data_IF_622157735288
#
_entry.id   IF_622157735288
#
_cell.length_a   1.000
_cell.length_b   1.000
_cell.length_c   1.000
_cell.angle_alpha   90.00
_cell.angle_beta   90.00
_cell.angle_gamma   90.00
#
_symmetry.space_group_name_H-M   'P 1'
#
loop_
_entity.id
_entity.type
_entity.pdbx_description
1 polymer ?
#
# COMPACT_ATOMS: atom_id res chain seq x y z
N UNK A 1 6.60 -51.25 -24.81
CA UNK A 1 7.34 -50.05 -24.06
C UNK A 1 6.12 -49.31 -23.65
N UNK A 2 6.34 -48.49 -22.79
CA UNK A 2 5.25 -47.51 -21.98
C UNK A 2 5.60 -46.45 -22.89
N UNK A 3 4.75 -45.73 -23.32
CA UNK A 3 4.56 -44.45 -24.29
C UNK A 3 4.46 -43.18 -23.56
N UNK A 4 4.82 -41.72 -23.84
CA UNK A 4 4.33 -40.68 -23.66
C UNK A 4 3.14 -40.54 -24.31
N UNK A 5 1.81 -39.96 -23.75
CA UNK A 5 0.41 -40.05 -24.26
C UNK A 5 0.06 -38.66 -24.25
N UNK A 6 0.29 -38.37 -25.46
CA UNK A 6 -0.19 -36.20 -25.68
C UNK A 6 -1.48 -36.05 -24.47
N UNK A 7 -1.93 -35.17 -24.19
CA UNK A 7 -3.34 -34.99 -23.20
C UNK A 7 -3.93 -34.43 -23.84
N UNK A 8 -5.08 -34.55 -23.69
CA UNK A 8 -6.52 -34.33 -24.53
C UNK A 8 -7.08 -33.35 -23.33
N UNK A 9 -7.24 -33.12 -22.21
CA UNK A 9 -7.77 -31.63 -21.44
C UNK A 9 -6.86 -31.54 -20.09
N UNK A 10 -6.06 -31.72 -20.19
CA UNK A 10 -5.17 -31.26 -19.12
C UNK A 10 -4.15 -30.61 -19.79
N UNK A 11 -4.01 -29.71 -20.39
CA UNK A 11 -3.48 -28.80 -21.48
C UNK A 11 -3.24 -27.37 -20.56
N UNK A 12 -3.44 -26.73 -19.15
CA UNK A 12 -3.04 -26.41 -19.10
C UNK A 12 -2.98 -26.26 -16.71
N UNK A 13 -1.85 -25.54 -16.87
CA UNK A 13 -1.95 -25.77 -15.02
C UNK A 13 -1.13 -24.62 -14.65
N UNK A 14 -0.78 -24.71 -13.09
CA UNK A 14 -0.52 -23.75 -12.14
C UNK A 14 0.79 -24.39 -11.30
N UNK A 15 1.80 -24.67 -11.75
CA UNK A 15 2.88 -25.09 -9.85
C UNK A 15 1.88 -24.61 -8.94
N UNK A 16 2.21 -25.70 -7.15
CA UNK A 16 1.49 -25.42 -6.49
C UNK A 16 3.09 -25.41 -5.42
N UNK A 17 3.89 -26.22 -5.95
CA UNK A 17 5.18 -26.63 -5.16
C UNK A 17 6.19 -26.07 -5.97
N UNK A 18 7.13 -26.09 -5.38
CA UNK A 18 8.85 -25.29 -6.32
C UNK A 18 9.53 -26.96 -6.73
N UNK A 19 10.44 -27.10 -7.75
CA UNK A 19 10.34 -28.44 -7.81
C UNK A 19 11.40 -28.39 -8.75
N UNK A 20 12.57 -28.44 -7.92
CA UNK A 20 14.09 -28.43 -8.69
C UNK A 20 14.52 -29.77 -9.51
N UNK A 21 14.22 -29.69 -10.95
CA UNK A 21 15.28 -30.69 -11.83
C UNK A 21 16.87 -31.29 -11.27
N UNK A 22 16.16 -32.56 -10.97
CA UNK A 22 17.47 -33.10 -10.93
C UNK A 22 18.25 -34.07 -11.92
N UNK A 23 17.60 -33.89 -13.23
CA UNK A 23 18.06 -34.15 -14.75
C UNK A 23 17.86 -33.41 -15.96
N UNK A 24 19.11 -33.38 -16.78
CA UNK A 24 18.50 -32.15 -17.74
C UNK A 24 16.99 -32.70 -18.31
N UNK A 25 16.69 -33.44 -18.56
CA UNK A 25 15.14 -34.11 -19.05
C UNK A 25 14.29 -33.37 -18.30
N UNK A 26 14.35 -32.71 -16.73
CA UNK A 26 13.31 -32.30 -15.87
C UNK A 26 13.11 -30.89 -15.98
N UNK A 27 12.34 -30.42 -16.01
CA UNK A 27 12.34 -28.57 -15.98
C UNK A 27 11.23 -27.88 -14.76
N UNK A 28 12.37 -27.34 -14.33
CA UNK A 28 12.70 -26.54 -12.75
C UNK A 28 11.16 -25.96 -12.42
N UNK A 29 9.99 -26.26 -11.81
CA UNK A 29 9.11 -24.65 -11.54
C UNK A 29 9.57 -23.91 -10.29
N UNK A 30 8.95 -23.09 -10.52
CA UNK A 30 8.68 -22.42 -8.83
C UNK A 30 7.22 -22.48 -8.48
N UNK A 31 6.81 -21.91 -7.23
CA UNK A 31 5.19 -21.79 -7.40
C UNK A 31 4.89 -20.50 -8.02
N UNK A 32 3.80 -21.00 -8.85
CA UNK A 32 2.76 -20.01 -9.36
C UNK A 32 3.26 -20.00 -11.07
N UNK A 33 4.26 -20.78 -11.30
CA UNK A 33 4.68 -20.95 -12.63
C UNK A 33 3.20 -21.40 -13.41
N UNK A 34 2.99 -20.80 -14.49
CA UNK A 34 1.99 -21.50 -15.57
C UNK A 34 3.01 -22.65 -16.48
N UNK A 35 2.00 -23.66 -16.81
CA UNK A 35 2.57 -24.77 -17.56
C UNK A 35 1.49 -24.89 -18.59
N UNK A 36 1.86 -25.20 -19.54
CA UNK A 36 1.62 -25.96 -21.18
C UNK A 36 1.88 -27.44 -21.03
N UNK A 37 0.94 -28.07 -20.48
CA UNK A 37 1.11 -29.73 -20.82
C UNK A 37 1.20 -29.98 -21.79
N UNK A 38 2.27 -30.68 -22.78
CA UNK A 38 1.79 -31.20 -23.77
C UNK A 38 1.32 -32.97 -24.13
N UNK A 39 2.16 -33.92 -23.20
CA UNK A 39 1.90 -35.30 -22.94
C UNK A 39 2.30 -35.81 -21.37
N UNK A 40 1.57 -36.83 -20.83
CA UNK A 40 1.62 -37.49 -19.63
C UNK A 40 2.43 -38.64 -19.66
N UNK A 41 3.04 -39.13 -18.34
CA UNK A 41 3.06 -40.68 -18.56
C UNK A 41 3.64 -41.13 -16.58
N UNK A 42 3.09 -41.93 -15.92
CA UNK A 42 2.89 -42.57 -15.05
C UNK A 42 3.36 -41.34 -14.22
N UNK A 43 2.53 -40.50 -14.06
CA UNK A 43 2.51 -39.72 -12.49
C UNK A 43 3.56 -38.01 -13.29
N UNK A 44 4.14 -38.18 -14.46
CA UNK A 44 4.41 -37.22 -15.00
C UNK A 44 4.24 -36.48 -16.14
N UNK A 45 4.19 -34.86 -16.11
CA UNK A 45 4.01 -34.08 -17.51
C UNK A 45 5.09 -34.10 -17.94
N UNK A 46 4.99 -33.92 -19.28
CA UNK A 46 5.88 -33.01 -19.68
C UNK A 46 5.35 -31.94 -20.94
N UNK A 47 6.37 -30.17 -20.31
CA UNK A 47 5.48 -29.70 -21.01
C UNK A 47 6.43 -28.51 -21.47
N UNK A 48 6.31 -26.96 -20.91
CA UNK A 48 6.94 -26.09 -21.06
C UNK A 48 6.18 -24.99 -19.91
N UNK A 49 6.95 -23.97 -19.82
CA UNK A 49 6.45 -22.52 -18.81
C UNK A 49 6.37 -21.46 -19.77
N UNK A 50 5.01 -21.13 -19.69
CA UNK A 50 4.42 -19.87 -20.63
C UNK A 50 5.58 -19.12 -20.81
N UNK A 51 6.20 -18.61 -20.15
CA UNK A 51 7.18 -17.52 -19.92
C UNK A 51 8.17 -18.12 -21.03
N UNK A 52 8.78 -19.68 -20.93
CA UNK A 52 9.85 -19.60 -21.64
C UNK A 52 9.37 -21.09 -22.73
N UNK A 53 8.85 -21.23 -23.70
CA UNK A 53 8.17 -21.93 -24.61
C UNK A 53 9.22 -22.83 -25.25
N UNK A 54 10.33 -22.65 -25.41
CA UNK A 54 11.73 -22.94 -26.03
C UNK A 54 12.30 -24.29 -24.90
N UNK A 55 11.99 -23.94 -24.29
CA UNK A 55 12.52 -25.05 -22.97
C UNK A 55 11.36 -26.17 -22.12
N UNK A 56 11.68 -27.45 -23.01
CA UNK A 56 10.43 -28.50 -22.86
C UNK A 56 11.38 -29.45 -22.05
N UNK A 57 10.57 -29.92 -20.68
CA UNK A 57 10.66 -30.83 -20.10
C UNK A 57 9.99 -31.44 -19.56
N UNK A 58 9.96 -32.28 -18.24
CA UNK A 58 9.12 -33.37 -17.12
C UNK A 58 8.72 -32.42 -16.15
N UNK A 59 8.09 -32.83 -15.25
CA UNK A 59 7.56 -32.22 -14.08
C UNK A 59 6.63 -32.99 -13.36
N UNK A 60 7.03 -33.29 -12.28
CA UNK A 60 5.69 -34.64 -11.49
C UNK A 60 3.90 -33.57 -11.29
N UNK A 61 3.27 -34.84 -11.85
CA UNK A 61 1.67 -34.15 -11.77
C UNK A 61 1.52 -33.63 -10.47
N UNK A 62 1.62 -34.41 -9.34
CA UNK A 62 1.41 -34.07 -8.11
C UNK A 62 1.95 -32.28 -7.72
N UNK A 63 2.31 -31.70 -8.48
CA UNK A 63 3.01 -30.59 -8.12
C UNK A 63 2.39 -29.63 -9.04
N UNK A 64 1.38 -29.86 -9.66
CA UNK A 64 0.73 -28.97 -10.61
C UNK A 64 -0.99 -28.96 -10.44
N UNK A 65 -1.61 -27.82 -10.36
CA UNK A 65 -2.99 -27.73 -10.43
C UNK A 65 -3.23 -27.26 -11.20
N UNK A 66 -4.11 -27.94 -12.34
CA UNK A 66 -5.25 -27.75 -13.59
C UNK A 66 -5.61 -26.76 -13.46
N UNK A 67 -5.80 -25.97 -14.24
CA UNK A 67 -6.88 -24.46 -14.81
C UNK A 67 -7.46 -24.82 -15.77
N UNK A 68 -8.29 -23.90 -16.04
CA UNK A 68 -9.45 -24.01 -17.58
C UNK A 68 -8.76 -23.14 -18.61
N UNK A 69 -8.74 -23.47 -19.93
CA UNK A 69 -7.82 -23.09 -20.69
C UNK A 69 -8.58 -23.17 -21.96
N UNK A 70 -8.79 -22.56 -23.04
CA UNK A 70 -9.36 -22.80 -24.44
C UNK A 70 -8.11 -23.51 -25.06
N UNK A 71 -8.37 -24.00 -26.33
CA UNK A 71 -6.55 -24.51 -26.74
C UNK A 71 -7.26 -23.83 -28.79
N UNK A 72 -6.38 -23.49 -29.00
CA UNK A 72 -6.72 -22.39 -30.14
C UNK A 72 -5.44 -23.32 -31.02
N UNK A 73 -5.69 -23.73 -32.62
CA UNK A 73 -4.89 -23.99 -33.41
C UNK A 73 -4.48 -25.50 -33.14
N UNK A 74 -5.10 -26.47 -33.20
CA UNK A 74 -5.28 -28.38 -32.60
C UNK A 74 -3.99 -28.90 -33.66
N UNK A 75 -2.63 -28.32 -33.91
CA UNK A 75 -1.91 -28.95 -35.44
C UNK A 75 -0.47 -28.49 -34.14
N UNK A 76 0.78 -28.16 -34.76
CA UNK A 76 1.92 -28.46 -34.14
C UNK A 76 1.99 -27.17 -33.04
N UNK A 77 1.50 -26.45 -33.40
CA UNK A 77 1.47 -24.96 -32.75
C UNK A 77 0.21 -24.92 -31.65
N UNK A 78 -0.37 -25.75 -31.20
CA UNK A 78 -1.03 -25.18 -29.88
C UNK A 78 -0.73 -24.61 -29.00
N UNK A 79 -1.73 -23.52 -28.83
CA UNK A 79 -1.68 -22.21 -28.07
C UNK A 79 -3.14 -22.59 -27.04
N UNK A 80 -2.46 -22.04 -25.69
CA UNK A 80 -3.18 -22.23 -24.34
C UNK A 80 -3.64 -21.07 -24.60
N UNK A 81 -4.82 -20.60 -23.70
CA UNK A 81 -5.34 -19.78 -23.94
C UNK A 81 -5.88 -19.78 -22.10
N UNK A 82 -5.97 -19.26 -21.40
CA UNK A 82 -6.40 -19.00 -20.06
C UNK A 82 -7.61 -18.47 -20.28
N UNK A 83 -8.33 -19.61 -19.00
CA UNK A 83 -10.13 -19.17 -19.47
C UNK A 83 -10.36 -17.68 -18.23
N UNK A 84 -9.19 -17.17 -17.74
CA UNK A 84 -8.96 -16.19 -16.65
C UNK A 84 -9.13 -15.26 -17.89
N UNK A 85 -9.75 -14.40 -16.96
CA UNK A 85 -9.94 -12.71 -17.47
C UNK A 85 -8.95 -12.36 -18.34
N UNK A 86 -8.80 -11.71 -19.46
CA UNK A 86 -7.74 -11.00 -20.39
C UNK A 86 -6.81 -10.15 -19.11
N UNK A 87 -7.54 -9.70 -18.58
CA UNK A 87 -7.14 -8.18 -18.16
C UNK A 87 -6.28 -8.69 -17.00
N UNK A 88 -6.92 -9.69 -15.97
CA UNK A 88 -5.81 -10.37 -14.83
C UNK A 88 -4.60 -11.28 -15.64
N UNK A 89 -4.30 -11.47 -16.69
CA UNK A 89 -3.33 -12.10 -17.75
C UNK A 89 -2.43 -10.79 -17.89
N UNK A 90 -2.82 -9.74 -17.97
CA UNK A 90 -2.15 -8.67 -18.20
C UNK A 90 -1.81 -8.03 -17.07
N UNK A 91 -2.54 -7.86 -15.93
CA UNK A 91 -2.07 -7.68 -14.52
C UNK A 91 -0.53 -8.60 -14.56
N UNK A 92 -0.81 -9.82 -14.41
CA UNK A 92 -0.23 -10.72 -13.96
C UNK A 92 1.57 -10.25 -14.41
N UNK A 93 1.27 -9.97 -16.15
CA UNK A 93 2.36 -10.03 -16.97
C UNK A 93 2.81 -8.66 -16.45
N UNK A 94 2.36 -7.56 -16.43
CA UNK A 94 2.81 -6.14 -15.87
C UNK A 94 3.29 -6.19 -14.47
N UNK A 95 3.14 -6.75 -13.64
CA UNK A 95 3.47 -6.89 -12.54
C UNK A 95 4.69 -7.68 -12.63
N UNK A 96 5.04 -8.79 -13.54
CA UNK A 96 6.40 -9.58 -13.35
C UNK A 96 7.51 -8.41 -14.22
N UNK A 97 6.96 -8.09 -15.13
CA UNK A 97 8.37 -6.82 -15.94
C UNK A 97 8.02 -5.99 -15.03
N UNK A 98 7.28 -5.28 -14.05
CA UNK A 98 7.56 -4.32 -13.40
C UNK A 98 8.39 -4.82 -12.12
N UNK A 99 8.58 -5.89 -11.85
CA UNK A 99 8.96 -6.73 -11.09
C UNK A 99 10.86 -6.66 -11.18
N UNK A 100 11.02 -6.88 -12.36
CA UNK A 100 12.47 -6.96 -12.70
C UNK A 100 12.73 -5.34 -12.97
N UNK A 101 12.17 -4.38 -13.24
CA UNK A 101 12.50 -2.57 -13.38
C UNK A 101 12.90 -2.58 -11.77
N UNK A 102 11.56 -3.02 -11.01
CA UNK A 102 11.79 -2.75 -9.17
C UNK A 102 13.12 -2.84 -8.68
N UNK A 103 13.75 -4.00 -8.94
CA UNK A 103 14.73 -4.49 -8.62
C UNK A 103 15.83 -3.71 -9.09
N UNK A 104 16.31 -3.45 -10.23
CA UNK A 104 16.80 -2.32 -10.95
C UNK A 104 16.78 -0.87 -10.51
N UNK A 105 15.87 -0.45 -10.49
CA UNK A 105 15.56 0.59 -9.58
C UNK A 105 16.54 0.96 -8.25
N UNK A 106 16.14 -0.12 -7.16
CA UNK A 106 16.86 -0.51 -6.13
C UNK A 106 18.36 -0.60 -6.04
N UNK A 107 19.12 -1.04 -7.00
CA UNK A 107 20.32 -1.10 -7.40
C UNK A 107 20.87 -0.15 -7.71
N UNK A 108 20.42 0.72 -8.83
CA UNK A 108 20.74 1.96 -9.12
C UNK A 108 20.22 3.40 -8.63
N UNK A 109 20.22 3.03 -6.89
CA UNK A 109 19.49 4.07 -5.99
C UNK A 109 17.95 4.68 -6.37
N UNK A 110 17.44 4.41 -7.43
CA UNK A 110 16.29 5.28 -7.88
C UNK A 110 15.37 5.53 -6.72
N UNK A 111 15.61 5.87 -5.81
CA UNK A 111 14.77 5.31 -4.88
C UNK A 111 13.24 6.10 -4.96
N UNK A 112 13.12 7.34 -5.37
CA UNK A 112 11.69 7.90 -5.69
C UNK A 112 10.84 7.20 -6.59
N UNK A 113 11.67 7.28 -7.82
CA UNK A 113 10.74 5.42 -8.46
C UNK A 113 10.98 4.55 -8.61
N UNK A 114 11.47 3.87 -7.08
CA UNK A 114 11.25 2.76 -6.92
C UNK A 114 9.95 2.91 -5.89
N UNK A 115 10.03 3.79 -4.86
CA UNK A 115 8.90 4.15 -4.13
C UNK A 115 7.45 4.21 -4.66
N UNK A 116 7.28 4.75 -5.71
CA UNK A 116 6.38 5.00 -6.56
C UNK A 116 5.46 3.40 -7.49
N UNK A 117 7.13 3.13 -7.91
CA UNK A 117 6.70 1.17 -8.52
C UNK A 117 5.92 0.54 -7.41
N UNK A 118 6.24 0.86 -6.67
CA UNK A 118 6.39 -0.08 -5.17
C UNK A 118 4.52 0.38 -4.70
N UNK A 119 4.39 1.70 -4.59
CA UNK A 119 2.55 1.87 -4.29
C UNK A 119 2.08 1.76 -5.24
N UNK A 120 2.21 1.66 -6.55
CA UNK A 120 1.51 1.27 -7.99
C UNK A 120 1.63 -0.45 -8.09
N UNK A 121 2.43 -1.36 -7.85
CA UNK A 121 2.71 -2.68 -7.77
C UNK A 121 1.71 -3.04 -6.33
N UNK A 122 1.69 -2.60 -4.83
CA UNK A 122 0.51 -3.06 -4.22
C UNK A 122 -0.77 -2.54 -4.49
N UNK A 123 -1.04 -1.26 -5.26
CA UNK A 123 -2.90 -1.49 -5.42
C UNK A 123 -2.74 -1.96 -6.50
N UNK A 124 -2.16 -2.40 -7.51
CA UNK A 124 -2.37 -3.45 -8.55
C UNK A 124 -2.74 -4.93 -7.92
N UNK A 125 -1.65 -5.38 -7.21
CA UNK A 125 -2.03 -7.06 -6.40
C UNK A 125 -3.61 -6.86 -5.34
N UNK A 126 -3.19 -5.71 -4.84
CA UNK A 126 -4.96 -5.31 -3.97
C UNK A 126 -6.15 -5.57 -5.12
N UNK A 127 -6.46 -4.75 -5.84
CA UNK A 127 -7.60 -5.03 -7.51
C UNK A 127 -7.48 -6.29 -8.09
N UNK A 128 -6.14 -7.04 -8.47
CA UNK A 128 -6.13 -8.58 -9.03
C UNK A 128 -6.85 -9.45 -7.98
N UNK A 129 -6.61 -9.53 -6.83
CA UNK A 129 -7.24 -10.20 -5.71
C UNK A 129 -9.01 -9.64 -5.76
N UNK A 130 -9.03 -8.42 -6.01
CA UNK A 130 -11.04 -8.25 -5.69
C UNK A 130 -10.78 -8.52 -6.97
N UNK A 131 -11.06 -8.31 -7.84
CA UNK A 131 -11.24 -8.67 -9.33
C UNK A 131 -11.40 -10.38 -9.28
N UNK A 132 -10.25 -11.03 -9.10
CA UNK A 132 -10.58 -12.57 -8.57
C UNK A 132 -11.28 -13.49 -7.49
N UNK A 133 -11.93 -12.31 -6.94
CA UNK A 133 -12.77 -13.09 -5.52
C UNK A 133 -14.28 -13.17 -6.10
N UNK A 134 -14.37 -12.49 -7.39
CA UNK A 134 -15.98 -12.95 -8.12
C UNK A 134 -17.04 -12.09 -6.86
N UNK A 135 -17.00 -11.38 -6.21
CA UNK A 135 -17.78 -10.30 -5.30
C UNK A 135 -18.40 -9.47 -5.69
N UNK A 136 -17.52 -8.98 -6.72
CA UNK A 136 -17.88 -7.09 -6.81
C UNK A 136 -19.30 -6.78 -8.07
N UNK A 137 -20.11 -6.52 -7.67
CA UNK A 137 -21.10 -6.02 -8.25
C UNK A 137 -20.67 -5.98 -9.90
N UNK A 138 -21.41 -5.31 -11.23
CA UNK A 138 -21.11 -5.68 -12.56
C UNK A 138 -20.43 -3.52 -12.58
N UNK A 139 -21.16 -3.39 -12.25
CA UNK A 139 -20.93 -1.51 -11.91
C UNK A 139 -19.19 -1.41 -11.43
N UNK A 140 -19.06 -1.63 -10.39
CA UNK A 140 -18.12 -2.16 -9.53
C UNK A 140 -16.58 -2.45 -10.06
N UNK A 141 -16.90 -3.65 -10.91
CA UNK A 141 -16.44 -4.30 -11.57
C UNK A 141 -15.86 -3.90 -12.89
N UNK A 142 -16.61 -3.34 -13.32
CA UNK A 142 -16.46 -2.60 -14.58
C UNK A 142 -15.35 -0.85 -14.24
N UNK A 143 -15.93 -0.04 -13.22
CA UNK A 143 -15.11 1.16 -12.79
C UNK A 143 -13.56 0.26 -12.41
N UNK A 144 -13.64 -0.54 -11.01
CA UNK A 144 -11.97 -1.32 -10.95
C UNK A 144 -11.05 -1.70 -12.24
N UNK A 145 -11.63 -2.09 -13.42
CA UNK A 145 -11.50 -2.79 -14.77
C UNK A 145 -10.61 -1.62 -15.41
N UNK A 146 -11.54 -0.19 -15.44
CA UNK A 146 -11.03 1.14 -15.82
C UNK A 146 -9.83 1.74 -14.79
N UNK A 147 -9.55 1.43 -13.77
CA UNK A 147 -9.24 2.15 -12.58
C UNK A 147 -7.96 0.94 -12.62
N UNK A 148 -7.70 -0.04 -12.93
CA UNK A 148 -6.61 -0.85 -13.16
C UNK A 148 -5.85 -0.79 -14.37
N UNK A 149 -6.27 -0.63 -15.33
CA UNK A 149 -5.84 -0.16 -16.74
C UNK A 149 -4.96 1.27 -16.41
N UNK A 150 -5.78 1.99 -16.48
CA UNK A 150 -5.55 3.16 -16.53
C UNK A 150 -4.28 3.59 -15.46
N UNK A 151 -4.04 2.95 -14.55
CA UNK A 151 -2.89 2.39 -13.57
C UNK A 151 -1.48 1.79 -14.23
N UNK A 152 -1.98 0.63 -14.84
CA UNK A 152 -1.16 -0.15 -15.89
C UNK A 152 -0.42 0.91 -16.71
N UNK A 153 -0.98 1.67 -17.15
CA UNK A 153 -0.69 2.31 -18.76
C UNK A 153 -0.02 4.02 -18.14
N UNK A 154 -0.35 4.36 -17.17
CA UNK A 154 0.53 5.26 -16.10
C UNK A 154 2.08 4.69 -15.69
N UNK A 155 1.80 3.42 -15.28
CA UNK A 155 3.35 2.74 -14.67
C UNK A 155 4.07 2.57 -16.24
N UNK A 156 3.45 1.84 -16.94
CA UNK A 156 4.50 1.95 -18.16
C UNK A 156 5.22 2.82 -18.70
N UNK A 157 3.92 4.23 -19.03
CA UNK A 157 4.73 5.53 -19.20
C UNK A 157 5.62 5.88 -18.29
N UNK A 158 5.59 5.77 -17.38
CA UNK A 158 6.31 6.05 -16.29
C UNK A 158 8.09 5.42 -16.20
N UNK A 159 8.40 4.15 -16.37
CA UNK A 159 8.89 3.11 -16.44
C UNK A 159 9.74 3.02 -18.07
N UNK A 160 9.36 4.14 -19.08
CA UNK A 160 9.58 4.20 -20.31
C UNK A 160 9.21 3.06 -21.16
N UNK A 161 7.77 2.20 -20.71
CA UNK A 161 7.76 0.88 -21.46
C UNK A 161 6.67 1.30 -22.57
N UNK A 162 6.88 0.51 -23.07
CA UNK A 162 5.36 0.22 -24.78
C UNK A 162 3.85 0.48 -23.81
N UNK A 163 3.07 1.22 -24.82
CA UNK A 163 1.96 1.61 -23.96
C UNK A 163 0.64 0.77 -25.03
N UNK A 164 -0.16 0.09 -24.01
CA UNK A 164 -1.72 -0.73 -24.80
C UNK A 164 -2.17 -0.06 -25.42
N UNK A 165 -2.90 -0.24 -26.66
CA UNK A 165 -4.05 1.01 -27.14
C UNK A 165 -5.21 0.05 -26.30
N UNK A 166 -6.25 0.90 -25.94
CA UNK A 166 -7.47 0.79 -25.34
C UNK A 166 -8.72 1.69 -26.10
N UNK A 167 -9.41 1.11 -25.88
CA UNK A 167 -11.24 1.43 -26.04
C UNK A 167 -11.70 2.32 -24.23
N UNK A 168 -12.85 2.72 -25.01
CA UNK A 168 -13.29 3.31 -23.95
C UNK A 168 -13.79 2.31 -22.61
N UNK A 169 -13.97 1.30 -22.94
CA UNK A 169 -14.51 0.27 -22.08
C UNK A 169 -13.35 -0.05 -21.16
N UNK A 170 -11.84 0.22 -22.07
CA UNK A 170 -10.39 -0.64 -21.11
C UNK A 170 -10.09 -1.59 -21.51
N UNK A 171 -10.84 -2.49 -23.10
CA UNK A 171 -10.17 -3.65 -23.47
C UNK A 171 -8.90 -3.25 -24.27
N UNK A 172 -8.48 -4.11 -24.86
CA UNK A 172 -7.59 -3.98 -25.89
C UNK A 172 -7.95 -3.58 -27.64
N UNK A 173 -7.62 -2.82 -27.90
CA UNK A 173 -8.13 -2.84 -29.37
C UNK A 173 -6.78 -3.86 -29.83
N UNK A 174 -7.93 -4.65 -31.18
CA UNK A 174 -7.40 -5.09 -32.33
C UNK A 174 -6.60 -4.89 -33.24
N UNK A 175 -5.72 -5.02 -33.28
CA UNK A 175 -5.40 -4.39 -34.53
C UNK A 175 -5.30 -4.57 -36.32
N UNK A 176 -5.47 -6.25 -35.78
CA UNK A 176 -6.31 -6.56 -36.94
C UNK A 176 -7.99 -6.49 -37.21
N UNK A 177 -8.75 -6.03 -36.37
CA UNK A 177 -10.13 -5.09 -36.15
C UNK A 177 -10.16 -3.82 -36.56
N UNK A 178 -9.18 -3.42 -36.16
CA UNK A 178 -8.86 -1.82 -35.81
C UNK A 178 -8.23 -1.27 -37.44
N UNK A 179 -8.55 -0.34 -38.17
CA UNK A 179 -7.91 0.44 -39.01
C UNK A 179 -6.34 0.93 -38.54
N UNK A 180 -5.26 1.33 -39.36
CA UNK A 180 -4.36 1.94 -38.58
C UNK A 180 -4.12 3.29 -38.49
N UNK A 181 -5.22 4.23 -38.66
CA UNK A 181 -5.72 5.36 -39.02
C UNK A 181 -6.14 5.33 -37.16
N UNK A 182 -6.95 4.77 -37.47
CA UNK A 182 -8.48 4.82 -35.95
C UNK A 182 -7.30 4.26 -34.55
N UNK A 183 -5.80 3.24 -35.04
CA UNK A 183 -5.30 3.01 -33.52
C UNK A 183 -4.37 3.93 -33.79
N UNK A 184 -3.72 4.91 -34.95
CA UNK A 184 -2.99 6.10 -34.25
C UNK A 184 -3.29 6.80 -33.92
N UNK A 185 -4.55 7.37 -34.06
CA UNK A 185 -5.77 8.05 -33.30
C UNK A 185 -5.99 7.92 -31.88
N UNK A 186 -6.45 6.88 -31.71
CA UNK A 186 -6.28 6.43 -29.97
C UNK A 186 -5.14 6.04 -29.35
N UNK A 187 -4.11 6.21 -29.92
CA UNK A 187 -2.83 5.46 -29.44
C UNK A 187 -2.60 6.90 -29.28
N UNK A 188 -2.35 8.15 -30.12
CA UNK A 188 -2.60 9.79 -29.73
C UNK A 188 -3.18 10.11 -28.55
N UNK A 189 -4.45 10.02 -28.96
CA UNK A 189 -5.03 10.66 -27.45
C UNK A 189 -4.97 10.00 -25.76
N UNK A 190 -4.48 8.73 -26.31
CA UNK A 190 -4.09 8.10 -25.03
C UNK A 190 -2.69 8.41 -24.20
N UNK A 191 -1.91 8.61 -25.44
CA UNK A 191 -0.68 9.21 -24.88
C UNK A 191 -0.39 10.51 -24.21
N UNK A 192 -1.26 11.54 -24.96
CA UNK A 192 -1.47 12.60 -24.44
C UNK A 192 -2.37 12.85 -23.53
N UNK A 193 -3.27 12.22 -22.66
CA UNK A 193 -4.18 12.00 -21.65
C UNK A 193 -3.12 11.31 -20.60
N UNK A 194 -2.33 10.40 -20.74
CA UNK A 194 -0.99 10.01 -19.85
C UNK A 194 -0.41 10.73 -19.46
N UNK A 195 0.10 12.03 -20.45
CA UNK A 195 1.08 13.28 -20.39
C UNK A 195 0.34 13.85 -19.79
N UNK A 196 -0.81 14.25 -19.78
CA UNK A 196 -1.48 15.30 -19.05
C UNK A 196 -1.78 15.03 -17.60
N UNK A 197 -2.24 13.76 -17.57
CA UNK A 197 -1.95 13.65 -15.86
C UNK A 197 0.07 13.72 -15.15
N UNK A 198 0.29 12.98 -16.06
CA UNK A 198 1.75 12.99 -15.48
C UNK A 198 1.93 14.43 -15.29
N UNK A 199 2.19 15.35 -16.16
CA UNK A 199 2.33 16.81 -16.01
C UNK A 199 1.37 17.19 -14.41
N UNK A 200 -0.07 17.28 -14.54
CA UNK A 200 -0.12 17.15 -13.43
C UNK A 200 -0.04 17.12 -12.09
N UNK A 201 0.12 15.87 -12.01
CA UNK A 201 1.41 15.30 -11.14
C UNK A 201 2.58 15.48 -10.39
N UNK A 202 3.20 15.54 -11.46
CA UNK A 202 4.83 16.76 -11.61
C UNK A 202 4.07 18.40 -11.55
N UNK A 203 3.18 18.71 -11.67
CA UNK A 203 3.08 20.09 -11.06
C UNK A 203 2.38 20.70 -9.94
N UNK A 204 1.94 19.83 -9.37
CA UNK A 204 1.51 19.11 -8.05
C UNK A 204 3.13 19.13 -7.16
N UNK A 205 3.79 18.28 -7.58
CA UNK A 205 5.46 17.79 -6.62
C UNK A 205 5.79 18.96 -6.99
N UNK A 206 5.97 19.73 -8.20
CA UNK A 206 7.12 20.89 -8.17
C UNK A 206 6.74 22.22 -8.09
N UNK A 207 5.24 22.33 -7.69
CA UNK A 207 4.81 23.89 -6.78
C UNK A 207 5.31 23.20 -5.49
N UNK A 208 5.77 22.07 -4.93
CA UNK A 208 5.89 21.50 -3.67
C UNK A 208 7.16 22.08 -3.58
N UNK A 209 8.78 22.15 -4.54
CA UNK A 209 9.68 22.11 -4.33
C UNK A 209 10.30 23.33 -4.23
N UNK A 210 9.52 24.41 -5.05
CA UNK A 210 9.97 25.64 -5.44
C UNK A 210 9.72 27.10 -4.52
N UNK A 211 8.65 26.45 -3.52
CA UNK A 211 8.27 27.56 -2.21
C UNK A 211 9.02 26.81 -0.92
N UNK A 212 9.96 26.97 -0.29
CA UNK A 212 10.79 26.97 0.86
C UNK A 212 9.80 28.18 2.05
N UNK A 213 8.39 27.83 1.84
CA UNK A 213 7.78 27.98 3.31
C UNK A 213 6.62 27.08 3.51
N UNK A 214 6.33 26.57 4.81
CA UNK A 214 5.63 25.52 5.18
C UNK A 214 4.02 25.84 4.92
N UNK A 215 4.09 25.16 3.92
CA UNK A 215 2.23 25.31 3.69
C UNK A 215 1.71 23.81 3.50
N UNK A 216 1.06 23.25 3.78
CA UNK A 216 0.11 22.47 4.25
C UNK A 216 -0.22 21.99 2.65
N UNK A 217 0.07 19.98 2.20
CA UNK A 217 -0.41 19.74 1.28
C UNK A 217 -2.21 19.46 1.38
N UNK A 218 -2.82 19.61 0.37
CA UNK A 218 -3.89 18.80 -0.47
C UNK A 218 -3.71 17.66 -0.27
N UNK A 219 -3.40 16.89 0.37
CA UNK A 219 -3.75 15.35 1.00
C UNK A 219 -4.43 16.02 1.26
N UNK A 220 -5.56 14.79 1.91
CA UNK A 220 -6.62 15.27 2.79
C UNK A 220 -5.91 14.86 3.98
N UNK A 221 -5.56 15.93 4.87
CA UNK A 221 -4.63 16.21 5.84
C UNK A 221 -5.46 16.41 7.03
N UNK A 222 -6.39 15.42 7.29
CA UNK A 222 -6.92 15.27 8.71
C UNK A 222 -6.43 16.29 10.17
N UNK A 223 -6.61 16.95 10.25
CA UNK A 223 -6.70 17.47 11.38
C UNK A 223 -6.99 16.97 12.90
N UNK A 224 -6.25 16.85 13.64
CA UNK A 224 -7.00 16.48 15.22
C UNK A 224 -6.51 17.70 15.71
N UNK A 225 -8.10 18.30 15.92
CA UNK A 225 -7.81 19.81 16.98
C UNK A 225 -8.66 19.56 18.43
N UNK A 226 -7.63 19.38 19.18
CA UNK A 226 -7.55 19.12 20.85
C UNK A 226 -7.82 20.62 21.45
N UNK A 227 -8.73 20.82 22.61
CA UNK A 227 -8.94 21.73 23.44
C UNK A 227 -8.54 20.99 24.74
N UNK A 228 -7.79 21.84 25.22
CA UNK A 228 -7.20 21.42 26.55
C UNK A 228 -8.28 21.98 27.46
N UNK A 229 -9.04 21.52 28.28
CA UNK A 229 -10.02 22.19 29.60
C UNK A 229 -9.07 22.64 30.75
N UNK A 230 -8.72 21.61 31.52
CA UNK A 230 -8.17 21.34 32.89
C UNK A 230 -7.21 20.25 32.87
N UNK A 231 -6.38 20.28 33.97
CA UNK A 231 -5.81 19.22 34.41
C UNK A 231 -6.48 19.11 36.00
N UNK A 232 -6.52 18.00 36.20
CA UNK A 232 -6.89 17.81 37.88
C UNK A 232 -5.90 17.16 38.30
N UNK A 233 -5.07 16.62 38.90
CA UNK A 233 -3.56 15.85 39.55
C UNK A 233 -3.34 16.81 40.54
N UNK A 234 -2.96 16.19 42.02
CA UNK A 234 -2.22 16.43 43.49
C UNK A 234 -1.21 15.95 43.27
N UNK A 235 0.22 17.08 42.30
CA UNK A 235 1.12 17.00 42.36
C UNK A 235 2.08 17.65 43.26
N UNK A 236 1.59 18.50 44.02
CA UNK A 236 1.66 19.98 44.78
C UNK A 236 3.18 20.30 44.26
N UNK A 237 3.39 20.16 42.83
CA UNK A 237 5.10 20.79 42.22
C UNK A 237 4.60 21.39 40.99
N UNK A 238 5.14 22.43 40.17
CA UNK A 238 4.91 22.60 38.65
C UNK A 238 4.92 21.50 38.09
N UNK A 239 4.13 21.30 37.20
CA UNK A 239 4.17 20.16 36.28
C UNK A 239 4.28 20.35 34.19
N UNK A 240 5.12 19.42 33.27
CA UNK A 240 5.07 19.58 32.38
C UNK A 240 4.34 18.51 31.93
N UNK A 241 3.09 18.85 31.01
CA UNK A 241 2.29 18.00 29.76
C UNK A 241 2.65 18.11 28.33
N UNK A 242 3.13 16.58 28.34
CA UNK A 242 3.46 16.47 26.85
C UNK A 242 2.13 15.61 26.07
N UNK A 243 1.67 15.95 25.01
CA UNK A 243 0.75 15.67 25.00
C UNK A 243 0.99 15.33 23.19
N UNK A 244 0.89 13.90 22.81
CA UNK A 244 1.16 13.67 21.49
C UNK A 244 0.36 12.38 21.04
N UNK A 245 0.08 12.08 19.43
CA UNK A 245 -0.14 11.24 18.94
C UNK A 245 0.94 9.80 18.75
N UNK A 246 0.20 8.85 19.60
CA UNK A 246 0.68 7.26 19.86
C UNK A 246 0.19 6.02 18.49
N UNK A 247 1.37 5.45 18.12
CA UNK A 247 0.84 3.78 17.35
C UNK A 247 1.30 3.08 18.89
N UNK A 248 0.52 2.76 19.42
CA UNK A 248 0.69 1.34 20.38
C UNK A 248 1.54 0.19 19.35
N UNK A 249 0.71 -0.38 17.84
CA UNK A 249 1.13 -0.87 17.62
C UNK A 249 2.64 -1.34 17.00
N UNK A 250 2.89 0.17 16.48
CA UNK A 250 4.65 -0.02 16.17
C UNK A 250 5.49 0.80 16.91
N UNK A 251 4.92 1.14 18.76
CA UNK A 251 5.69 1.95 19.44
C UNK A 251 6.05 2.93 19.28
N UNK A 252 5.64 3.51 18.64
CA UNK A 252 5.82 4.88 18.10
C UNK A 252 5.00 6.21 18.05
N UNK A 253 5.56 7.51 18.53
CA UNK A 253 4.95 8.81 18.23
C UNK A 253 4.75 8.96 16.97
N UNK A 254 3.63 9.22 16.51
CA UNK A 254 2.94 10.21 15.11
C UNK A 254 3.12 11.52 15.16
N UNK A 255 3.11 11.99 16.28
CA UNK A 255 3.09 13.20 16.19
C UNK A 255 4.40 14.00 17.28
N UNK A 256 4.73 15.50 16.65
CA UNK A 256 5.10 16.12 18.26
C UNK A 256 4.43 16.18 19.05
N UNK A 257 5.08 16.66 20.38
CA UNK A 257 4.65 16.80 21.49
C UNK A 257 4.39 17.99 21.49
N UNK A 258 3.23 18.48 22.13
CA UNK A 258 2.59 19.59 22.88
C UNK A 258 2.70 19.89 24.18
N UNK A 259 3.64 20.99 24.55
CA UNK A 259 4.17 20.88 25.79
C UNK A 259 3.04 22.50 26.87
N UNK A 260 2.10 21.46 28.12
CA UNK A 260 1.31 22.96 28.74
C UNK A 260 2.09 22.61 30.05
N UNK A 261 2.49 24.19 30.32
CA UNK A 261 3.65 24.08 31.77
C UNK A 261 2.47 24.86 32.57
N UNK A 262 1.97 23.54 34.04
CA UNK A 262 0.78 23.91 34.74
C UNK A 262 1.60 24.22 36.02
N UNK A 263 1.19 25.50 36.98
CA UNK A 263 1.39 25.55 38.40
C UNK A 263 1.26 24.82 39.56
N UNK A 264 2.41 25.06 40.34
CA UNK A 264 1.84 24.30 41.36
C UNK A 264 0.67 24.58 42.33
N UNK A 265 -0.38 25.81 41.92
CA UNK A 265 -1.42 26.58 42.37
C UNK A 265 -2.00 26.14 40.94
N UNK A 266 -2.44 25.17 40.20
CA UNK A 266 -3.50 23.99 40.12
C UNK A 266 -3.68 24.94 38.50
N UNK A 267 -2.89 26.13 38.69
CA UNK A 267 -3.49 27.15 37.17
C UNK A 267 -2.02 26.72 36.32
N UNK A 268 -2.33 27.39 34.81
CA UNK A 268 -1.27 27.17 34.01
C UNK A 268 -0.63 28.59 34.12
N UNK A 269 1.01 28.08 34.10
CA UNK A 269 2.06 29.37 34.20
C UNK A 269 1.88 30.47 33.72
N UNK A 270 1.01 30.33 31.89
CA UNK A 270 0.73 31.12 30.99
C UNK A 270 -0.42 31.57 30.94
N UNK A 271 -0.87 32.42 32.13
CA UNK A 271 -1.98 32.94 32.58
C UNK A 271 -2.73 33.84 31.33
N UNK A 272 -2.26 33.99 30.37
CA UNK A 272 -2.64 34.91 29.10
C UNK A 272 -3.11 33.59 28.01
N UNK A 273 -2.53 32.32 28.55
CA UNK A 273 -3.33 30.98 27.41
C UNK A 273 -4.40 30.40 28.19
N UNK A 274 -5.07 31.31 29.13
CA UNK A 274 -6.51 30.69 30.17
C UNK A 274 -7.43 30.67 29.36
N UNK A 275 -8.10 29.30 28.69
CA UNK A 275 -9.05 29.64 27.75
C UNK A 275 -8.92 29.19 26.67
N UNK A 276 -7.38 29.43 26.29
CA UNK A 276 -6.78 29.06 24.93
C UNK A 276 -5.79 27.66 24.99
N UNK A 277 -5.86 27.09 25.58
CA UNK A 277 -4.70 25.82 25.19
C UNK A 277 -5.52 24.81 24.36
N UNK A 278 -5.24 24.95 22.52
CA UNK A 278 -5.92 24.86 21.99
C UNK A 278 -4.81 24.34 21.17
N UNK A 279 -4.44 23.15 20.44
CA UNK A 279 -3.62 22.41 19.65
C UNK A 279 -4.47 21.61 18.12
N UNK A 280 -3.45 21.86 17.18
CA UNK A 280 -4.22 21.31 16.02
C UNK A 280 -3.09 20.47 15.46
N UNK A 281 -3.43 19.25 16.10
CA UNK A 281 -2.58 18.11 14.86
C UNK A 281 -2.42 18.08 13.84
N UNK A 282 -1.74 17.94 13.12
CA UNK A 282 -1.73 18.86 11.39
C UNK A 282 -0.80 17.03 10.47
N UNK A 283 -0.77 17.54 9.44
CA UNK A 283 -0.16 16.58 8.99
C UNK A 283 -0.36 15.58 8.61
N UNK A 284 -1.48 14.99 9.42
CA UNK A 284 -1.71 13.56 9.66
C UNK A 284 -2.20 13.08 8.35
N UNK A 285 -1.60 11.88 7.67
CA UNK A 285 -1.50 11.17 6.41
C UNK A 285 -2.50 10.32 6.20
N UNK A 286 -3.34 10.23 4.82
CA UNK A 286 -4.13 8.23 5.03
C UNK A 286 -3.54 7.08 5.32
N UNK A 287 -2.25 7.39 5.55
CA UNK A 287 -0.86 5.81 6.31
C UNK A 287 -2.04 6.33 7.49
N UNK A 288 -1.57 7.27 8.30
CA UNK A 288 -1.71 7.69 9.96
C UNK A 288 -3.89 7.45 9.93
N UNK A 289 -4.34 7.08 8.97
CA UNK A 289 -5.55 7.33 9.52
C UNK A 289 -5.98 5.75 9.03
N UNK A 290 -5.37 4.97 8.33
CA UNK A 290 -5.56 3.54 7.75
C UNK A 290 -5.23 2.74 9.29
N UNK A 291 -4.60 3.31 9.99
CA UNK A 291 -4.04 3.19 11.15
C UNK A 291 -5.00 1.50 12.30
N UNK A 292 -4.33 0.88 12.81
CA UNK A 292 -5.60 -0.13 13.31
C UNK A 292 -6.10 0.36 14.60
N UNK A 293 -5.22 1.04 15.28
CA UNK A 293 -5.22 1.89 16.82
C UNK A 293 -4.68 2.94 16.40
N UNK A 294 -5.09 4.69 16.93
CA UNK A 294 -4.13 5.60 17.39
C UNK A 294 -4.55 5.94 18.96
N UNK A 295 -3.65 6.31 19.51
CA UNK A 295 -3.59 6.66 20.78
C UNK A 295 -3.47 8.13 21.24
N UNK A 296 -3.92 9.06 21.82
CA UNK A 296 -3.67 10.21 22.41
C UNK A 296 -3.28 9.86 23.49
N UNK A 297 -1.72 10.75 23.91
CA UNK A 297 -0.73 10.33 24.89
C UNK A 297 -0.98 11.42 25.73
N UNK A 298 -1.01 11.61 27.11
CA UNK A 298 -0.13 12.95 27.65
C UNK A 298 0.30 12.24 28.78
N UNK A 299 2.28 12.67 28.84
CA UNK A 299 3.01 12.25 30.09
C UNK A 299 3.06 13.84 30.83
N UNK A 300 2.97 13.31 32.30
CA UNK A 300 2.64 14.41 32.91
C UNK A 300 4.41 14.18 33.45
N UNK A 301 4.83 15.23 33.61
CA UNK A 301 6.32 15.28 34.52
C UNK A 301 6.53 15.92 35.12
N UNK A 302 6.54 16.48 36.87
CA UNK A 302 6.80 17.23 38.18
C UNK A 302 8.64 17.89 37.33
N UNK A 303 7.90 18.85 38.12
CA UNK A 303 9.32 19.89 37.91
C UNK A 303 9.68 20.37 39.31
N UNK A 304 10.50 20.21 39.73
CA UNK A 304 10.46 20.42 41.52
C UNK A 304 11.54 20.21 41.80
N UNK A 305 11.74 20.33 43.45
CA UNK A 305 12.88 20.43 44.08
C UNK A 305 12.92 18.54 44.60
N UNK A 306 14.15 18.08 45.17
CA UNK A 306 14.60 17.18 45.50
C UNK A 306 14.34 17.06 46.87
N UNK A 307 13.60 16.37 47.51
CA UNK A 307 13.36 16.62 49.07
C UNK A 307 14.30 15.51 49.05
N UNK A 308 15.00 15.78 50.24
CA UNK A 308 16.22 15.46 51.46
C UNK A 308 15.44 14.73 52.48
N UNK A 309 15.62 13.47 53.44
CA UNK A 309 15.13 13.02 54.98
C UNK A 309 14.92 13.93 55.52
N UNK A 310 15.94 15.59 55.79
CA UNK A 310 16.20 16.38 56.51
C UNK A 310 15.30 17.40 55.89
N UNK A 311 14.27 17.70 55.17
CA UNK A 311 13.49 18.53 55.16
C UNK A 311 13.96 20.27 54.59
N UNK A 312 15.05 20.33 54.50
CA UNK A 312 15.61 21.15 53.24
C UNK A 312 15.59 20.77 51.54
N UNK A 313 14.75 22.12 51.13
CA UNK A 313 14.97 21.86 49.61
C UNK A 313 16.19 22.98 49.50
N UNK A 314 17.33 21.66 48.31
CA UNK A 314 18.39 22.29 48.23
C UNK A 314 18.30 22.44 45.95
N UNK A 315 17.86 22.01 45.69
CA UNK A 315 17.78 21.16 44.35
C UNK A 315 16.44 21.75 43.60
N UNK A 316 16.69 22.41 42.54
CA UNK A 316 16.04 23.31 41.50
C UNK A 316 15.53 22.90 40.30
N UNK A 317 14.49 22.69 39.50
CA UNK A 317 14.30 22.47 38.42
C UNK A 317 14.43 21.08 37.43
N UNK A 318 14.52 19.96 38.68
CA UNK A 318 14.28 18.81 38.20
C UNK A 318 12.94 18.11 38.01
N UNK A 319 13.27 17.48 36.52
CA UNK A 319 12.51 17.17 35.86
C UNK A 319 12.07 15.66 36.58
N UNK A 320 11.06 15.02 36.65
CA UNK A 320 10.79 13.36 37.02
C UNK A 320 9.43 13.19 36.76
N UNK A 321 9.37 11.95 35.75
CA UNK A 321 7.95 11.45 35.10
C UNK A 321 7.37 11.28 36.39
N UNK A 322 5.53 11.41 36.28
CA UNK A 322 4.89 11.22 37.53
C UNK A 322 3.61 10.46 37.11
N UNK A 323 3.29 10.73 36.00
CA UNK A 323 2.05 9.57 35.25
C UNK A 323 2.13 9.92 33.73
N UNK A 324 1.38 8.91 33.08
CA UNK A 324 0.48 9.08 32.08
C UNK A 324 -0.70 9.08 31.97
N UNK A 325 -1.37 9.99 31.01
CA UNK A 325 -2.75 9.79 30.49
C UNK A 325 -2.84 9.14 29.12
N UNK A 326 -3.84 8.23 28.69
CA UNK A 326 -4.03 7.43 27.18
C UNK A 326 -5.46 7.58 27.03
N UNK A 327 -5.83 7.98 25.77
CA UNK A 327 -7.06 7.81 25.47
C UNK A 327 -7.05 7.05 23.92
N UNK A 328 -7.79 6.14 23.75
CA UNK A 328 -8.23 5.63 22.17
C UNK A 328 -9.15 6.95 21.57
N UNK A 329 -8.38 6.97 20.49
CA UNK A 329 -9.06 7.99 19.36
C UNK A 329 -9.03 7.38 17.99
N UNK A 330 -9.17 6.55 17.77
CA UNK A 330 -9.09 5.69 16.72
C UNK A 330 -10.06 6.14 15.84
N UNK A 331 -12.01 5.44 16.29
CA UNK A 331 -12.73 6.04 15.64
C UNK A 331 -13.41 7.83 15.73
N UNK A 332 -12.70 8.28 16.71
CA UNK A 332 -12.54 9.94 16.00
C UNK A 332 -12.14 9.99 15.23
N UNK A 333 -11.16 9.83 14.83
CA UNK A 333 -9.84 10.36 13.40
C UNK A 333 -10.61 9.52 12.25
N UNK A 334 -11.42 8.42 12.80
CA UNK A 334 -11.86 8.12 11.55
C UNK A 334 -13.47 8.83 11.20
N UNK A 335 -13.79 9.67 11.71
CA UNK A 335 -14.96 9.77 11.38
C UNK A 335 -16.20 9.07 11.87
N UNK A 336 -15.90 8.13 12.65
CA UNK A 336 -17.10 7.29 13.03
C UNK A 336 -18.04 7.23 14.22
N UNK A 337 -17.47 8.64 14.91
CA UNK A 337 -18.21 9.40 16.29
C UNK A 337 -18.13 10.68 15.65
N UNK A 338 -19.46 11.25 15.70
CA UNK A 338 -19.83 12.94 15.57
C UNK A 338 -19.77 13.55 17.02
N UNK A 339 -18.16 14.12 17.54
CA UNK A 339 -17.90 14.24 19.01
C UNK A 339 -17.63 15.55 19.00
N UNK A 340 -17.99 16.81 18.35
CA UNK A 340 -17.49 17.91 17.92
C UNK A 340 -17.82 18.80 19.66
N UNK A 341 -18.60 18.36 20.54
CA UNK A 341 -18.80 18.99 21.30
C UNK A 341 -18.62 18.30 23.13
N UNK A 342 -18.45 16.83 22.66
CA UNK A 342 -18.44 16.17 23.79
C UNK A 342 -17.19 16.36 24.70
N UNK A 343 -17.25 16.73 26.01
CA UNK A 343 -15.46 16.41 26.76
C UNK A 343 -15.68 14.83 27.22
N UNK A 344 -13.91 14.82 27.32
CA UNK A 344 -13.30 13.71 27.45
C UNK A 344 -12.54 14.04 28.95
N UNK A 345 -12.68 12.85 29.80
CA UNK A 345 -12.01 12.86 30.78
C UNK A 345 -11.26 11.26 30.60
N UNK A 346 -9.98 11.85 30.89
CA UNK A 346 -8.91 10.84 30.63
C UNK A 346 -8.30 10.69 31.44
N UNK A 347 -8.52 9.79 32.61
CA UNK A 347 -7.60 8.97 33.69
C UNK A 347 -5.93 9.45 33.81
N UNK A 348 -5.58 9.99 34.53
CA UNK A 348 -3.94 9.82 34.97
C UNK A 348 -3.78 8.58 35.57
N UNK A 349 -2.41 7.51 35.14
CA UNK A 349 -2.37 6.78 35.59
C UNK A 349 -0.72 7.07 36.54
N UNK A 350 -0.24 6.47 37.44
CA UNK A 350 0.78 6.87 37.79
C UNK A 350 1.42 5.54 38.16
#
# INVERSE_FOLDING_TARGET
MARWIPTKRQKYGVAIYNYNASQDVELSLQIGDTVHILEMYEGWYRGYTLQNKSKKGIFPETYIHLKEATVEDRGQHETVIPGELPLVQELTSTLREWAVIWRKLYVNNKVTLFRQLQQMTYSLIEWRSQILSGTLPKDELAELKKKVTAKIDHGNRMLGLDLVVRDDNGNILEPDETSTIALFKAHEMASKRIEEKIQEEKSIMQNLDLRGQPVFRAVHTCGLYVNFKNFVCNIGEDAELFMALYDPNQSTFISENYLIRWGSNGMPKEIEKLNNLQVVFTDLSSADLIRPRISLVCQIVRVGHMELKDGKKHTCGLRRPFGVAVMDITDIIRGKVDDEEKQHFIPVQQ
#
